data_IF_026155683740
#
_entry.id   IF_026155683740
#
_cell.length_a   1.000
_cell.length_b   1.000
_cell.length_c   1.000
_cell.angle_alpha   90.00
_cell.angle_beta   90.00
_cell.angle_gamma   90.00
#
_symmetry.space_group_name_H-M   'P 1'
#
loop_
_entity.id
_entity.type
_entity.pdbx_description
1 polymer ?
#
# COMPACT_ATOMS: atom_id res chain seq x y z
N UNK A 1 44.86 53.66 -52.03
CA UNK A 1 43.55 54.00 -52.52
C UNK A 1 42.18 53.13 -52.51
N UNK A 2 41.55 53.57 -51.68
CA UNK A 2 40.52 52.57 -50.36
C UNK A 2 39.34 53.02 -51.33
N UNK A 3 38.81 51.32 -51.58
CA UNK A 3 37.26 51.47 -51.89
C UNK A 3 36.89 50.10 -50.85
N UNK A 4 35.57 50.47 -50.51
CA UNK A 4 34.87 50.25 -49.34
C UNK A 4 34.10 48.89 -50.14
N UNK A 5 33.59 47.58 -49.29
CA UNK A 5 32.43 47.00 -49.47
C UNK A 5 30.91 47.15 -49.12
N UNK A 6 30.07 47.81 -49.45
CA UNK A 6 28.57 47.54 -48.61
C UNK A 6 28.40 46.58 -48.12
N UNK A 7 28.11 46.77 -46.66
CA UNK A 7 26.97 45.94 -46.58
C UNK A 7 25.90 46.17 -46.09
N UNK A 8 24.68 46.16 -47.07
CA UNK A 8 23.29 46.20 -46.85
C UNK A 8 23.11 45.46 -45.31
N UNK A 9 22.94 46.27 -44.04
CA UNK A 9 22.17 45.78 -43.05
C UNK A 9 20.73 45.46 -43.29
N UNK A 10 20.00 44.10 -42.76
CA UNK A 10 18.83 43.61 -42.63
C UNK A 10 18.37 44.73 -41.69
N UNK A 11 17.47 45.52 -42.02
CA UNK A 11 16.64 46.81 -40.67
C UNK A 11 16.44 45.72 -39.64
N UNK A 12 16.88 46.18 -38.21
CA UNK A 12 16.39 45.69 -37.15
C UNK A 12 14.92 45.18 -37.09
N UNK A 13 13.83 46.02 -38.25
CA UNK A 13 12.27 45.60 -37.68
C UNK A 13 12.39 44.47 -38.51
N UNK A 14 13.00 43.85 -39.37
CA UNK A 14 12.66 42.98 -40.29
C UNK A 14 13.32 41.26 -39.43
N UNK A 15 14.02 41.72 -38.20
CA UNK A 15 14.68 40.57 -37.30
C UNK A 15 13.21 40.64 -36.28
N UNK A 16 12.75 41.74 -36.17
CA UNK A 16 11.59 41.73 -34.76
C UNK A 16 10.74 41.11 -35.67
N UNK A 17 10.46 41.27 -36.93
CA UNK A 17 9.13 40.25 -37.29
C UNK A 17 9.03 38.78 -37.48
N UNK A 18 10.24 38.23 -37.68
CA UNK A 18 10.86 37.02 -37.43
C UNK A 18 10.64 36.06 -36.31
N UNK A 19 10.95 37.02 -35.05
CA UNK A 19 10.74 36.96 -33.68
C UNK A 19 9.12 36.02 -33.20
N UNK A 20 8.17 37.41 -33.93
CA UNK A 20 7.01 37.12 -33.46
C UNK A 20 6.38 35.77 -34.00
N UNK A 21 7.16 35.38 -35.32
CA UNK A 21 6.17 33.84 -35.86
C UNK A 21 6.43 32.81 -35.60
N UNK A 22 6.56 32.37 -34.08
CA UNK A 22 6.75 31.01 -33.42
C UNK A 22 5.19 31.07 -32.88
N UNK A 23 3.77 30.51 -33.56
CA UNK A 23 2.79 30.54 -33.20
C UNK A 23 2.78 29.07 -31.93
N UNK A 24 2.34 29.32 -30.28
CA UNK A 24 2.42 28.80 -29.82
C UNK A 24 1.83 27.45 -30.07
N UNK A 25 2.73 25.97 -29.24
CA UNK A 25 2.28 24.59 -29.87
C UNK A 25 0.48 24.37 -28.79
N UNK A 26 -0.26 24.66 -29.51
CA UNK A 26 -1.48 24.69 -28.73
C UNK A 26 -1.76 23.51 -26.93
N UNK A 27 -1.51 23.58 -25.92
CA UNK A 27 -1.57 23.53 -24.82
C UNK A 27 -2.44 21.91 -24.98
N UNK A 28 -3.30 21.89 -25.68
CA UNK A 28 -3.90 20.82 -25.86
C UNK A 28 -3.27 19.43 -26.16
N UNK A 29 -2.20 19.77 -27.02
CA UNK A 29 -1.47 18.77 -27.18
C UNK A 29 -0.40 18.15 -26.12
N UNK A 30 -0.07 19.34 -25.55
CA UNK A 30 1.10 18.87 -24.10
C UNK A 30 0.38 18.26 -23.28
N UNK A 31 -0.93 18.87 -23.00
CA UNK A 31 -1.98 18.22 -21.75
C UNK A 31 -2.27 16.20 -22.28
N UNK A 32 -2.46 16.12 -23.27
CA UNK A 32 -2.68 14.96 -23.46
C UNK A 32 -1.18 13.85 -23.34
N UNK A 33 -0.30 14.93 -24.05
CA UNK A 33 0.70 13.77 -24.01
C UNK A 33 1.29 13.72 -22.89
N UNK A 34 1.35 14.70 -21.68
CA UNK A 34 1.52 15.05 -20.09
C UNK A 34 0.40 13.14 -19.13
N UNK A 35 -0.80 13.68 -20.07
CA UNK A 35 -1.30 12.41 -19.22
C UNK A 35 -1.12 11.02 -19.69
N UNK A 36 -0.57 10.91 -20.93
CA UNK A 36 -0.60 9.51 -21.25
C UNK A 36 1.06 9.29 -20.64
N UNK A 37 1.82 10.53 -20.98
CA UNK A 37 3.10 9.97 -20.05
C UNK A 37 3.05 9.70 -18.78
N UNK A 38 2.22 10.56 -18.30
CA UNK A 38 1.94 10.13 -16.47
C UNK A 38 1.23 8.55 -16.50
N UNK A 39 0.34 8.41 -17.13
CA UNK A 39 -0.78 6.70 -17.22
C UNK A 39 1.02 5.94 -17.84
N UNK A 40 1.20 6.45 -18.53
CA UNK A 40 2.56 5.12 -18.72
C UNK A 40 3.49 4.82 -17.90
N UNK A 41 3.63 5.52 -17.06
CA UNK A 41 4.99 5.94 -15.87
C UNK A 41 4.79 5.78 -14.46
N UNK A 42 3.07 5.79 -14.43
CA UNK A 42 3.15 5.41 -13.33
C UNK A 42 3.20 4.40 -12.29
N UNK A 43 3.70 4.42 -11.15
CA UNK A 43 4.34 2.99 -10.26
C UNK A 43 2.61 2.26 -9.95
N UNK A 44 3.52 0.70 -9.96
CA UNK A 44 2.42 -0.57 -9.49
C UNK A 44 2.09 0.43 -8.18
N UNK A 45 0.67 0.69 -7.75
CA UNK A 45 0.22 1.37 -6.62
C UNK A 45 -0.03 -0.28 -5.35
N UNK A 46 -0.09 -0.09 -3.93
CA UNK A 46 -0.41 -1.43 -3.40
C UNK A 46 -1.76 -0.14 -2.34
N UNK A 47 -2.95 -0.87 -2.46
CA UNK A 47 -3.92 -0.46 -1.72
C UNK A 47 -4.52 -1.60 -0.95
N UNK A 48 -4.51 -0.90 0.81
CA UNK A 48 -4.74 -2.02 1.40
C UNK A 48 -6.08 -1.48 2.22
N UNK A 49 -7.02 -2.41 2.71
CA UNK A 49 -8.33 -2.35 3.31
C UNK A 49 -8.52 -3.35 4.29
N UNK A 50 -8.64 -3.28 5.77
CA UNK A 50 -9.08 -4.19 6.49
C UNK A 50 -10.85 -3.62 7.05
N UNK A 51 -10.85 -4.90 7.18
CA UNK A 51 -12.63 -5.02 7.79
C UNK A 51 -12.65 -6.00 8.77
N UNK A 52 -13.67 -5.40 9.52
CA UNK A 52 -13.84 -5.95 10.69
C UNK A 52 -15.01 -6.64 11.13
N UNK A 53 -15.77 -7.78 11.18
CA UNK A 53 -17.10 -8.21 11.04
C UNK A 53 -17.67 -8.68 12.73
N UNK A 54 -18.35 -8.01 13.21
CA UNK A 54 -18.48 -8.90 14.80
C UNK A 54 -19.83 -9.63 14.98
N UNK A 55 -20.16 -10.78 15.04
CA UNK A 55 -21.33 -11.36 15.16
C UNK A 55 -21.54 -11.76 16.84
N UNK A 56 -22.76 -12.11 16.56
CA UNK A 56 -23.61 -12.71 17.76
C UNK A 56 -24.94 -13.71 17.36
N UNK A 57 -24.56 -14.71 18.03
CA UNK A 57 -25.35 -16.01 17.90
C UNK A 57 -25.70 -16.55 16.29
N UNK A 58 -24.60 -16.30 15.49
CA UNK A 58 -23.92 -16.58 14.32
C UNK A 58 -24.64 -15.47 12.92
N UNK A 59 -25.31 -13.98 13.46
CA UNK A 59 -25.70 -12.76 12.91
C UNK A 59 -24.93 -11.76 13.15
N UNK A 60 -24.62 -10.98 11.82
CA UNK A 60 -24.36 -10.28 11.58
C UNK A 60 -24.13 -8.82 12.46
N UNK A 61 -23.51 -8.46 13.47
CA UNK A 61 -23.95 -7.07 14.28
C UNK A 61 -23.36 -6.17 13.62
N UNK A 62 -22.17 -5.94 13.38
CA UNK A 62 -21.33 -4.33 13.31
C UNK A 62 -20.17 -5.14 12.24
N UNK A 63 -20.06 -4.43 11.23
CA UNK A 63 -19.29 -4.07 10.13
C UNK A 63 -18.17 -2.86 10.20
N UNK A 64 -16.62 -3.07 10.23
CA UNK A 64 -15.94 -1.83 10.26
C UNK A 64 -15.20 -2.20 8.89
N UNK A 65 -15.02 -0.91 8.22
CA UNK A 65 -13.83 -1.01 7.10
C UNK A 65 -13.17 0.21 7.71
N UNK A 66 -12.33 -0.37 6.99
CA UNK A 66 -11.07 1.02 7.52
C UNK A 66 -9.78 0.89 5.96
N UNK A 67 -9.90 1.84 5.72
CA UNK A 67 -8.12 2.00 4.64
C UNK A 67 -7.17 1.92 6.10
N UNK A 68 -6.32 1.17 5.69
CA UNK A 68 -4.49 0.46 6.00
C UNK A 68 -3.88 1.54 5.57
N UNK A 69 -2.61 2.10 6.62
CA UNK A 69 -1.46 2.45 6.02
C UNK A 69 -0.75 1.17 5.69
N UNK A 70 -0.07 0.58 4.56
CA UNK A 70 1.32 -0.26 4.33
C UNK A 70 2.32 0.39 4.41
N UNK A 71 3.26 -0.33 5.86
CA UNK A 71 4.35 0.49 6.24
C UNK A 71 5.49 0.41 5.67
N UNK A 72 6.38 0.85 5.56
CA UNK A 72 7.54 0.80 4.77
C UNK A 72 8.50 -0.40 5.59
N UNK A 73 8.73 -1.17 6.39
CA UNK A 73 8.71 -2.29 6.43
C UNK A 73 7.83 -3.02 5.46
N UNK A 74 6.65 -2.88 5.45
CA UNK A 74 5.99 -3.59 5.05
C UNK A 74 5.99 -3.87 3.42
N UNK A 75 6.10 -2.78 2.62
CA UNK A 75 6.30 -2.45 1.18
C UNK A 75 7.72 -3.41 0.65
N UNK A 76 8.60 -3.18 1.79
CA UNK A 76 10.13 -3.84 1.30
C UNK A 76 9.46 -5.28 1.71
N UNK A 77 8.86 -5.96 2.66
CA UNK A 77 8.74 -7.32 2.78
C UNK A 77 7.78 -7.78 1.72
N UNK A 78 6.77 -7.26 1.11
CA UNK A 78 6.33 -7.33 -0.08
C UNK A 78 6.86 -7.48 -1.52
N UNK A 79 7.94 -6.43 -1.52
CA UNK A 79 8.42 -6.26 -2.66
C UNK A 79 9.80 -7.83 -2.54
N UNK A 80 10.07 -7.96 -1.47
CA UNK A 80 11.01 -9.31 -1.00
C UNK A 80 10.21 -10.32 -1.28
N UNK A 81 9.10 -10.56 -1.36
CA UNK A 81 8.48 -11.55 -1.11
C UNK A 81 8.16 -11.90 -2.57
N UNK A 82 7.37 -11.22 -3.42
CA UNK A 82 7.60 -11.04 -5.15
C UNK A 82 8.79 -11.42 -5.36
N UNK A 83 10.00 -11.06 -5.45
CA UNK A 83 11.13 -11.27 -5.57
C UNK A 83 11.59 -12.77 -5.49
N UNK A 84 11.07 -13.10 -4.38
CA UNK A 84 11.60 -14.90 -3.96
C UNK A 84 10.92 -15.40 -4.97
N UNK A 85 9.62 -15.19 -5.28
CA UNK A 85 8.32 -16.35 -6.14
C UNK A 85 9.15 -16.22 -7.78
N UNK A 86 10.29 -14.88 -7.88
CA UNK A 86 10.10 -14.90 -9.18
C UNK A 86 11.91 -15.96 -9.17
N UNK A 87 12.38 -16.04 -8.14
CA UNK A 87 13.58 -16.70 -8.19
C UNK A 87 13.57 -17.75 -7.18
N UNK A 88 12.10 -18.66 -6.75
CA UNK A 88 12.84 -19.55 -5.99
C UNK A 88 13.14 -21.28 -5.81
N UNK A 89 13.22 -21.02 -7.45
CA UNK A 89 13.80 -22.42 -8.11
C UNK A 89 15.57 -22.11 -7.97
N UNK A 90 15.84 -21.14 -8.46
CA UNK A 90 16.87 -20.76 -8.61
C UNK A 90 18.00 -20.24 -7.48
N UNK A 91 17.81 -19.53 -5.89
CA UNK A 91 17.39 -19.42 -4.91
C UNK A 91 19.10 -20.33 -4.70
N UNK A 92 19.57 -21.28 -4.28
CA UNK A 92 20.18 -22.27 -4.01
C UNK A 92 21.59 -22.19 -4.78
N UNK A 93 21.39 -21.96 -6.11
CA UNK A 93 22.34 -21.88 -7.18
C UNK A 93 23.34 -20.23 -6.86
N UNK A 94 22.14 -19.40 -6.31
CA UNK A 94 22.21 -18.00 -5.69
C UNK A 94 23.36 -17.94 -4.49
N UNK A 95 23.04 -18.79 -3.36
CA UNK A 95 23.94 -19.01 -2.48
C UNK A 95 22.88 -18.67 -1.60
N UNK A 96 21.19 -18.38 -1.86
CA UNK A 96 20.58 -17.76 -0.90
C UNK A 96 19.76 -19.11 -0.43
N UNK A 97 19.67 -19.33 1.04
CA UNK A 97 19.27 -20.29 1.61
C UNK A 97 18.22 -20.08 2.54
N UNK A 98 17.70 -18.30 2.60
CA UNK A 98 16.53 -17.84 3.21
C UNK A 98 15.50 -17.59 2.59
N UNK A 99 14.49 -18.10 2.50
CA UNK A 99 13.43 -17.61 1.82
C UNK A 99 12.91 -16.56 2.14
N UNK A 100 12.33 -15.51 1.37
CA UNK A 100 12.26 -13.91 1.78
C UNK A 100 10.07 -14.45 1.63
N UNK A 101 9.83 -14.38 2.82
CA UNK A 101 8.48 -15.47 2.74
C UNK A 101 7.53 -14.34 4.09
N UNK A 102 6.30 -14.18 3.62
CA UNK A 102 5.41 -13.38 4.11
C UNK A 102 4.68 -14.42 5.40
N UNK A 103 4.66 -15.51 4.85
CA UNK A 103 4.41 -16.74 5.88
C UNK A 103 5.40 -17.08 7.38
N UNK A 104 4.95 -17.36 8.58
CA UNK A 104 3.42 -17.12 8.29
C UNK A 104 2.88 -15.84 8.98
N UNK A 105 2.00 -15.84 8.72
CA UNK A 105 1.24 -14.29 9.07
C UNK A 105 -0.23 -14.46 9.80
N UNK A 106 -0.31 -13.07 10.56
CA UNK A 106 -0.86 -12.64 11.45
C UNK A 106 -1.37 -11.95 11.80
N UNK A 107 -2.70 -11.91 12.14
CA UNK A 107 -3.79 -10.41 11.51
C UNK A 107 -3.82 -10.07 12.96
N UNK A 108 -3.36 -9.25 13.50
CA UNK A 108 -3.33 -8.21 14.92
C UNK A 108 -4.38 -7.30 15.25
N UNK A 109 -5.06 -7.62 16.45
CA UNK A 109 -5.70 -6.01 16.93
C UNK A 109 -4.96 -5.95 18.16
N UNK A 110 -5.36 -4.42 18.48
CA UNK A 110 -4.99 -3.62 19.45
C UNK A 110 -6.05 -2.70 20.11
N UNK A 111 -5.55 -1.68 21.15
CA UNK A 111 -6.17 -0.83 21.91
C UNK A 111 -5.13 0.83 21.63
N UNK A 112 -4.96 0.59 20.86
CA UNK A 112 -3.91 2.23 20.68
C UNK A 112 -5.00 3.20 20.00
N UNK A 113 -4.64 4.40 20.36
CA UNK A 113 -4.87 5.76 19.60
C UNK A 113 -4.11 6.32 19.02
N UNK A 114 -2.90 6.01 18.98
CA UNK A 114 -1.52 6.56 18.28
C UNK A 114 -1.91 6.69 16.79
N UNK A 115 -1.40 8.24 16.28
CA UNK A 115 -1.63 7.88 14.97
C UNK A 115 -0.97 7.47 13.95
N UNK A 116 -1.16 6.56 13.19
CA UNK A 116 -0.81 5.72 12.30
C UNK A 116 0.34 6.58 11.70
N UNK A 117 1.89 5.80 11.49
CA UNK A 117 2.91 6.12 10.92
C UNK A 117 3.60 5.19 9.70
N UNK A 118 4.34 5.28 9.11
CA UNK A 118 4.65 5.05 7.89
C UNK A 118 5.89 3.85 8.35
N UNK A 119 6.80 4.42 9.44
CA UNK A 119 7.72 3.80 10.23
C UNK A 119 7.04 2.69 11.04
N UNK A 120 6.05 2.14 11.48
CA UNK A 120 5.34 1.60 12.50
C UNK A 120 6.11 0.13 12.17
N UNK A 121 6.54 -0.22 13.42
CA UNK A 121 7.18 -1.67 13.54
C UNK A 121 6.09 -2.46 14.11
N UNK A 122 5.25 -2.29 15.05
CA UNK A 122 4.21 -3.03 15.93
C UNK A 122 2.87 -2.06 15.83
N UNK A 123 2.10 -2.47 16.39
CA UNK A 123 0.52 -1.79 16.81
C UNK A 123 0.84 -1.18 18.35
N UNK A 124 0.34 0.01 18.50
CA UNK A 124 0.22 0.27 19.93
C UNK A 124 0.59 0.03 20.91
N UNK A 125 -0.54 -0.31 21.17
CA UNK A 125 -1.07 -1.51 22.37
C UNK A 125 -1.99 -2.85 21.70
N UNK A 126 -1.01 -3.42 21.52
CA UNK A 126 -1.52 -5.22 20.77
C UNK A 126 -2.08 -6.12 21.86
N UNK A 127 -3.03 -6.69 21.44
CA UNK A 127 -4.03 -7.31 22.93
C UNK A 127 -4.24 -8.62 22.22
N UNK A 128 -4.30 -9.19 20.74
CA UNK A 128 -4.22 -10.30 20.52
C UNK A 128 -3.66 -10.74 19.19
N UNK A 129 -3.22 -11.90 18.86
CA UNK A 129 -2.85 -12.69 17.24
C UNK A 129 -4.11 -13.76 17.27
N UNK A 130 -3.98 -13.49 15.71
CA UNK A 130 -5.48 -14.56 15.26
C UNK A 130 -4.58 -14.90 13.63
N UNK A 131 -4.74 -16.64 13.96
CA UNK A 131 -4.01 -17.54 12.55
C UNK A 131 -4.63 -16.96 11.24
N UNK A 132 -3.86 -16.93 10.38
CA UNK A 132 -4.98 -16.93 8.78
C UNK A 132 -6.05 -18.63 8.93
N UNK A 133 -7.39 -18.00 8.85
CA UNK A 133 -8.23 -19.20 8.36
C UNK A 133 -8.83 -19.48 7.14
N UNK A 134 -8.37 -18.31 6.53
CA UNK A 134 -8.90 -18.22 4.89
C UNK A 134 -7.89 -17.14 4.00
N UNK A 135 -7.59 -17.88 2.66
CA UNK A 135 -6.91 -16.93 2.07
C UNK A 135 -7.30 -17.03 0.82
N UNK A 136 -7.32 -16.42 -0.15
CA UNK A 136 -7.24 -16.17 -1.70
C UNK A 136 -6.66 -14.92 -2.61
N UNK A 137 -6.45 -15.39 -3.60
CA UNK A 137 -6.30 -14.40 -4.54
C UNK A 137 -6.61 -14.41 -6.10
N UNK A 138 -7.43 -12.99 -6.41
CA UNK A 138 -8.21 -12.99 -7.77
C UNK A 138 -8.02 -11.76 -7.90
N UNK A 139 -7.97 -11.24 -9.74
CA UNK A 139 -8.45 -10.02 -10.24
C UNK A 139 -7.01 -8.91 -9.17
N UNK A 140 -5.66 -9.29 -9.12
CA UNK A 140 -4.75 -8.26 -8.41
C UNK A 140 -5.35 -8.00 -7.12
N UNK A 141 -6.08 -8.91 -6.44
CA UNK A 141 -6.58 -8.55 -5.45
C UNK A 141 -5.86 -10.05 -4.22
N UNK A 142 -5.22 -9.53 -3.13
CA UNK A 142 -4.90 -11.14 -1.99
C UNK A 142 -5.69 -10.47 -1.00
N UNK A 143 -6.69 -11.81 -0.17
CA UNK A 143 -7.15 -11.39 0.83
C UNK A 143 -6.69 -12.31 1.89
N UNK A 144 -6.39 -11.75 3.28
CA UNK A 144 -6.42 -12.94 4.13
C UNK A 144 -7.34 -12.66 4.88
N UNK A 145 -8.09 -13.50 5.80
CA UNK A 145 -8.99 -13.90 6.78
C UNK A 145 -8.76 -14.40 7.67
N UNK A 146 -8.86 -14.16 9.15
CA UNK A 146 -8.44 -14.42 10.85
C UNK A 146 -9.94 -14.50 11.59
N UNK A 147 -10.14 -15.37 12.29
CA UNK A 147 -11.08 -15.51 13.27
C UNK A 147 -10.74 -15.88 14.85
N UNK A 148 -11.60 -14.74 15.43
CA UNK A 148 -11.34 -14.65 16.93
C UNK A 148 -12.83 -15.16 17.72
N UNK A 149 -12.83 -15.85 18.00
CA UNK A 149 -13.67 -16.90 18.84
C UNK A 149 -13.88 -16.19 20.40
N UNK A 150 -14.86 -16.53 21.43
CA UNK A 150 -15.94 -15.73 22.04
C UNK A 150 -14.44 -15.03 22.86
N UNK A 151 -13.45 -15.80 23.70
CA UNK A 151 -12.69 -15.20 24.55
C UNK A 151 -11.53 -14.37 24.15
N UNK A 152 -11.19 -14.44 22.45
CA UNK A 152 -10.63 -13.71 22.00
C UNK A 152 -10.76 -12.57 21.78
N UNK A 153 -9.60 -11.41 21.71
CA UNK A 153 -9.68 -9.90 21.36
C UNK A 153 -10.78 -9.42 22.29
N UNK A 154 -11.02 -9.60 23.31
CA UNK A 154 -12.44 -9.05 24.49
C UNK A 154 -11.97 -8.12 24.50
N UNK A 155 -12.82 -6.76 24.16
CA UNK A 155 -12.54 -5.15 24.56
C UNK A 155 -12.96 -4.04 23.52
N UNK A 156 -12.74 -3.25 23.77
CA UNK A 156 -12.15 -2.19 22.68
C UNK A 156 -11.24 -2.28 21.61
N UNK A 157 -11.32 -2.49 20.55
CA UNK A 157 -10.35 -2.18 19.44
C UNK A 157 -10.80 -1.53 19.06
N UNK A 158 -9.51 -0.58 18.82
CA UNK A 158 -8.97 0.78 18.23
C UNK A 158 -7.77 0.78 17.09
N UNK A 159 -7.20 -0.52 17.23
CA UNK A 159 -6.22 -0.61 16.17
C UNK A 159 -6.00 -2.27 15.51
N UNK A 160 -5.52 -2.06 14.39
CA UNK A 160 -5.55 -3.44 13.88
C UNK A 160 -4.20 -4.00 13.34
N UNK A 161 -3.71 -4.51 12.61
CA UNK A 161 -2.56 -5.27 11.43
C UNK A 161 -2.46 -6.08 11.29
N UNK A 162 -1.70 -6.49 10.14
CA UNK A 162 -1.02 -7.26 9.80
C UNK A 162 0.18 -7.70 9.68
N UNK A 163 0.63 -8.65 10.83
CA UNK A 163 1.93 -9.42 10.55
C UNK A 163 2.43 -10.37 10.29
N UNK A 164 3.95 -10.19 9.36
CA UNK A 164 4.33 -11.16 8.13
C UNK A 164 5.62 -12.29 8.79
N UNK A 165 5.96 -13.40 8.66
CA UNK A 165 7.30 -13.76 9.38
C UNK A 165 7.23 -13.83 10.79
N UNK A 166 6.03 -13.99 11.50
CA UNK A 166 5.92 -13.71 12.62
C UNK A 166 5.39 -14.79 13.49
N UNK A 167 5.31 -14.06 15.07
CA UNK A 167 4.78 -15.41 15.46
C UNK A 167 3.10 -14.82 16.17
N UNK A 168 2.80 -15.89 17.53
CA UNK A 168 1.50 -15.83 18.05
C UNK A 168 1.75 -14.82 18.92
N UNK A 169 3.07 -14.42 19.51
CA UNK A 169 3.24 -13.40 20.35
C UNK A 169 3.83 -12.10 19.95
N UNK A 170 3.11 -11.41 20.57
CA UNK A 170 3.26 -9.92 20.49
C UNK A 170 4.91 -9.26 19.98
N UNK A 171 4.89 -8.17 19.51
CA UNK A 171 6.34 -7.70 19.16
C UNK A 171 7.49 -8.56 17.94
N UNK A 172 6.51 -9.87 17.64
CA UNK A 172 6.91 -10.21 16.73
C UNK A 172 6.70 -10.29 15.18
N UNK A 173 7.80 -10.40 13.78
CA UNK A 173 7.68 -10.25 12.85
C UNK A 173 7.60 -8.88 12.32
N UNK A 174 7.32 -8.58 11.20
CA UNK A 174 7.23 -7.26 10.62
C UNK A 174 5.64 -7.24 10.61
N UNK A 175 5.45 -5.84 10.63
CA UNK A 175 4.30 -5.36 10.82
C UNK A 175 4.09 -4.53 9.12
N UNK A 176 3.18 -5.22 8.55
CA UNK A 176 3.05 -4.88 6.70
C UNK A 176 2.27 -3.84 6.71
N UNK A 177 1.12 -3.62 7.58
CA UNK A 177 0.02 -2.38 7.56
C UNK A 177 -0.39 -2.52 8.52
N UNK A 178 -0.79 -1.16 8.84
CA UNK A 178 -1.54 -0.45 10.56
C UNK A 178 -3.00 0.29 9.99
N UNK A 179 -3.60 0.01 10.92
CA UNK A 179 -4.87 1.22 10.63
C UNK A 179 -5.48 1.49 12.28
N UNK A 180 -5.70 2.91 12.13
CA UNK A 180 -6.30 2.90 13.28
C UNK A 180 -8.00 3.24 13.12
N UNK A 181 -9.04 2.21 13.63
CA UNK A 181 -10.10 1.77 13.74
C UNK A 181 -11.19 3.03 14.96
N UNK A 182 -11.47 4.15 13.53
CA UNK A 182 -12.27 4.99 14.37
C UNK A 182 -13.93 5.22 13.83
N UNK A 183 -15.00 5.16 15.04
CA UNK A 183 -15.14 4.74 16.15
C UNK A 183 -14.55 3.43 16.67
N UNK A 184 -14.00 3.50 17.58
CA UNK A 184 -13.87 2.45 18.03
C UNK A 184 -14.37 1.13 18.18
N UNK A 185 -14.19 -0.31 17.35
CA UNK A 185 -15.48 -1.34 17.95
C UNK A 185 -14.99 -1.86 19.16
N UNK A 186 -16.34 -2.00 19.67
CA UNK A 186 -16.42 -3.10 21.11
C UNK A 186 -16.89 -4.46 21.09
N UNK A 187 -16.33 -5.36 21.23
CA UNK A 187 -16.46 -6.90 21.24
C UNK A 187 -16.63 -7.63 22.71
N UNK A 188 -17.77 -8.33 22.94
CA UNK A 188 -17.86 -9.13 24.20
C UNK A 188 -17.57 -10.22 24.10
N UNK A 189 -17.88 -11.10 24.92
CA UNK A 189 -16.95 -12.20 25.14
C UNK A 189 -18.48 -13.13 24.63
N UNK A 190 -19.84 -12.76 24.70
CA UNK A 190 -20.53 -13.38 23.48
C UNK A 190 -20.63 -13.60 22.16
N UNK A 191 -19.48 -12.66 21.47
CA UNK A 191 -19.40 -12.08 20.27
C UNK A 191 -18.37 -13.12 19.53
N UNK A 192 -18.02 -13.48 18.38
CA UNK A 192 -17.26 -13.45 17.59
C UNK A 192 -16.30 -12.71 16.94
N UNK A 193 -15.34 -12.68 15.95
CA UNK A 193 -15.17 -11.33 15.41
C UNK A 193 -14.18 -12.22 14.11
N UNK A 194 -14.44 -11.87 12.53
CA UNK A 194 -13.41 -12.05 11.76
C UNK A 194 -13.11 -10.23 11.37
N UNK A 195 -11.60 -10.90 11.21
CA UNK A 195 -11.04 -10.00 10.17
C UNK A 195 -10.35 -9.92 9.01
N UNK A 196 -10.71 -9.40 8.30
CA UNK A 196 -10.59 -9.66 6.78
C UNK A 196 -9.25 -8.36 6.66
N UNK A 197 -8.24 -8.61 5.87
CA UNK A 197 -7.20 -7.73 5.30
C UNK A 197 -7.16 -8.32 4.34
N UNK A 198 -7.40 -7.13 3.15
CA UNK A 198 -7.15 -6.90 1.79
C UNK A 198 -6.13 -5.78 1.30
N UNK A 199 -5.00 -6.56 0.30
CA UNK A 199 -4.57 -5.54 -0.61
C UNK A 199 -4.70 -5.52 -2.28
N UNK A 200 -4.88 -4.71 -2.49
CA UNK A 200 -5.27 -4.34 -3.83
C UNK A 200 -4.27 -3.92 -4.95
N UNK A 201 -3.52 -4.46 -5.83
CA UNK A 201 -2.29 -4.01 -6.76
C UNK A 201 -3.10 -3.37 -7.78
N UNK A 202 -3.02 -1.75 -7.94
CA UNK A 202 -3.59 -0.99 -9.03
C UNK A 202 -2.51 -0.45 -9.71
N UNK A 203 -2.79 -0.29 -11.46
CA UNK A 203 -2.37 0.25 -12.26
C UNK A 203 -2.70 1.44 -11.74
N UNK A 204 -1.30 2.32 -11.84
CA UNK A 204 -1.59 3.52 -11.79
C UNK A 204 -1.91 4.58 -13.05
#
# INVERSE_FOLDING_TARGET
>A
MTVDPIVTYMSADALREMEESETPIPESHTAHARDLRARFLAPLGVVGVITLQLYEEDELVETRECKNLITTAGLTALASALNWSSISDQAANLGINTPYSLAPAYGAVGTGTTPVTALDTALTNEIQRGTVSQASAANGQSVLSFFFGNTQAVGTISEAGLFAAASITPGSGILIDHVLISPALTKTNIQTMTMQVSFTLTSG
#
